data_IF_180503013704
#
_entry.id   IF_180503013704
#
_cell.length_a   1.000
_cell.length_b   1.000
_cell.length_c   1.000
_cell.angle_alpha   90.00
_cell.angle_beta   90.00
_cell.angle_gamma   90.00
#
_symmetry.space_group_name_H-M   'P 1'
#
loop_
_entity.id
_entity.type
_entity.pdbx_description
1 polymer ?
#
# COMPACT_ATOMS: atom_id res chain seq x y z
N UNK A 1 -13.16 22.70 -9.56
CA UNK A 1 -12.13 21.46 -8.63
C UNK A 1 -12.40 20.34 -8.81
N UNK A 2 -11.80 19.03 -9.22
CA UNK A 2 -11.89 17.94 -9.30
C UNK A 2 -12.04 17.16 -8.22
N UNK A 3 -12.91 17.01 -7.62
CA UNK A 3 -13.19 16.02 -6.64
C UNK A 3 -12.67 14.74 -5.99
N UNK A 4 -11.38 14.68 -5.81
CA UNK A 4 -11.20 12.93 -5.93
C UNK A 4 -11.71 12.22 -4.52
N UNK A 5 -12.26 11.26 -4.67
CA UNK A 5 -12.49 10.43 -3.34
C UNK A 5 -11.61 9.11 -3.00
N UNK A 6 -12.27 8.49 -2.01
CA UNK A 6 -11.54 7.29 -1.60
C UNK A 6 -13.18 5.94 -1.66
N UNK A 7 -12.94 5.05 -2.10
CA UNK A 7 -13.90 4.05 -1.97
C UNK A 7 -13.03 2.45 -1.43
N UNK A 8 -13.84 1.92 -0.96
CA UNK A 8 -13.62 0.26 -0.91
C UNK A 8 -13.39 -0.09 -2.81
N UNK A 9 -12.65 -1.03 -2.92
CA UNK A 9 -12.35 -1.85 -3.93
C UNK A 9 -13.36 -2.50 -4.62
N UNK A 10 -13.78 -2.59 -5.93
CA UNK A 10 -14.92 -3.41 -6.69
C UNK A 10 -14.28 -4.86 -7.31
N UNK A 11 -15.10 -6.04 -7.52
CA UNK A 11 -14.78 -6.88 -8.43
C UNK A 11 -14.25 -6.37 -9.86
N UNK A 12 -15.00 -5.19 -10.28
CA UNK A 12 -14.22 -4.70 -11.86
C UNK A 12 -13.09 -3.97 -11.75
N UNK A 13 -12.64 -3.23 -10.67
CA UNK A 13 -11.62 -2.46 -10.35
C UNK A 13 -10.40 -3.04 -10.37
N UNK A 14 -10.08 -4.85 -10.43
CA UNK A 14 -9.17 -5.68 -10.30
C UNK A 14 -7.89 -5.15 -11.98
N UNK A 15 -8.64 -5.34 -12.82
CA UNK A 15 -7.60 -4.94 -14.02
C UNK A 15 -6.93 -3.78 -13.78
N UNK A 16 -8.26 -2.69 -13.47
CA UNK A 16 -7.49 -1.13 -13.46
C UNK A 16 -6.46 -0.56 -12.19
N UNK A 17 -6.44 -1.13 -11.18
CA UNK A 17 -5.30 -1.78 -10.50
C UNK A 17 -4.16 -2.41 -10.75
N UNK A 18 -4.34 -3.26 -11.34
CA UNK A 18 -3.16 -4.28 -11.88
C UNK A 18 -2.28 -3.17 -12.58
N UNK A 19 -2.88 -2.58 -13.75
CA UNK A 19 -2.50 -1.34 -15.21
C UNK A 19 -1.80 -0.34 -13.90
N UNK A 20 -2.23 -0.06 -12.75
CA UNK A 20 -1.92 0.96 -12.24
C UNK A 20 -0.75 0.68 -11.70
N UNK A 21 -0.87 -0.12 -10.98
CA UNK A 21 0.86 -0.79 -10.38
C UNK A 21 1.68 -1.15 -10.92
N UNK A 22 1.16 -1.58 -12.15
CA UNK A 22 2.23 -2.32 -13.40
C UNK A 22 2.87 -0.88 -14.20
N UNK A 23 2.01 -0.20 -14.48
CA UNK A 23 2.50 1.55 -14.67
C UNK A 23 3.80 2.33 -13.86
N UNK A 24 3.03 1.70 -12.69
CA UNK A 24 3.46 2.58 -11.68
C UNK A 24 5.17 2.25 -11.28
N UNK A 25 5.52 0.66 -10.91
CA UNK A 25 6.64 0.18 -11.01
C UNK A 25 7.38 0.53 -12.40
N UNK A 26 6.86 0.34 -13.23
CA UNK A 26 8.04 0.52 -14.30
C UNK A 26 8.29 1.80 -14.76
N UNK A 27 7.72 3.02 -14.20
CA UNK A 27 8.06 4.47 -13.87
C UNK A 27 8.85 5.10 -12.76
N UNK A 28 8.09 4.77 -11.45
CA UNK A 28 9.05 5.22 -10.37
C UNK A 28 9.93 3.83 -10.23
N UNK A 29 9.73 3.08 -10.04
CA UNK A 29 10.95 1.93 -9.65
C UNK A 29 11.63 1.40 -10.49
N UNK A 30 12.08 1.86 -11.42
CA UNK A 30 12.69 1.67 -13.13
C UNK A 30 14.24 1.30 -12.84
N UNK A 31 14.78 2.80 -11.72
CA UNK A 31 16.20 2.57 -10.99
C UNK A 31 16.18 1.82 -9.44
N UNK A 32 15.04 1.32 -9.32
CA UNK A 32 15.15 0.18 -7.88
C UNK A 32 15.28 -0.94 -8.57
N UNK A 33 14.74 -1.51 -9.15
CA UNK A 33 13.91 -2.59 -9.80
C UNK A 33 14.61 -3.53 -11.55
N UNK A 34 15.41 -4.76 -11.46
CA UNK A 34 15.96 -4.99 -12.50
C UNK A 34 14.92 -4.88 -13.40
N UNK A 35 15.47 -4.26 -14.87
CA UNK A 35 14.37 -3.89 -15.82
C UNK A 35 13.71 -5.40 -16.46
N UNK A 36 14.45 -6.20 -16.18
CA UNK A 36 13.55 -7.79 -17.33
C UNK A 36 12.65 -7.91 -15.92
N UNK A 37 12.68 -8.34 -14.64
CA UNK A 37 11.73 -8.00 -14.14
C UNK A 37 10.67 -7.49 -13.93
N UNK A 38 10.69 -6.32 -14.25
CA UNK A 38 10.04 -5.30 -14.54
C UNK A 38 8.89 -5.47 -16.39
N UNK A 39 9.98 -6.16 -16.99
CA UNK A 39 8.95 -6.61 -18.13
C UNK A 39 8.73 -8.05 -18.27
N UNK A 40 8.85 -8.77 -17.68
CA UNK A 40 8.07 -10.10 -17.23
C UNK A 40 6.87 -10.06 -16.57
N UNK A 41 6.71 -8.68 -15.77
CA UNK A 41 5.04 -9.02 -15.02
C UNK A 41 3.56 -8.84 -16.14
N UNK A 42 3.42 -10.21 -16.10
CA UNK A 42 1.89 -10.34 -16.60
C UNK A 42 0.92 -9.82 -16.15
N UNK A 43 0.60 -8.72 -16.73
CA UNK A 43 -0.80 -7.32 -16.29
C UNK A 43 -1.93 -8.76 -16.07
N UNK A 44 -2.36 -9.71 -16.65
CA UNK A 44 -3.60 -10.51 -16.61
C UNK A 44 -3.20 -11.14 -15.02
N UNK A 45 -2.37 -11.36 -15.12
CA UNK A 45 -1.75 -12.44 -13.98
C UNK A 45 -1.92 -11.69 -12.76
N UNK A 46 -1.49 -10.34 -12.62
CA UNK A 46 -1.92 -9.10 -11.14
C UNK A 46 -2.93 -9.04 -11.28
N UNK A 47 -3.63 -8.87 -12.35
CA UNK A 47 -5.28 -8.70 -11.85
C UNK A 47 -6.30 -9.43 -11.79
N UNK A 48 -5.59 -10.92 -11.96
CA UNK A 48 -6.36 -12.02 -11.05
C UNK A 48 -6.39 -12.03 -9.81
N UNK A 49 -5.28 -12.00 -9.31
CA UNK A 49 -4.26 -12.02 -7.78
C UNK A 49 -5.35 -10.28 -7.28
N UNK A 50 -5.65 -9.29 -7.81
CA UNK A 50 -6.37 -8.62 -7.45
C UNK A 50 -7.58 -8.82 -7.17
N UNK A 51 -8.42 -9.52 -8.30
CA UNK A 51 -9.64 -10.17 -8.53
C UNK A 51 -9.55 -11.04 -6.69
N UNK A 52 -8.97 -11.86 -6.53
CA UNK A 52 -8.50 -12.79 -5.63
C UNK A 52 -8.52 -11.95 -4.32
N UNK A 53 -7.91 -10.90 -3.62
CA UNK A 53 -7.87 -10.30 -2.83
C UNK A 53 -9.17 -9.29 -2.43
N UNK A 54 -9.66 -8.94 -3.47
CA UNK A 54 -11.58 -8.40 -3.92
C UNK A 54 -12.51 -9.20 -3.30
N UNK A 55 -12.60 -10.07 -3.95
CA UNK A 55 -13.68 -10.93 -3.73
C UNK A 55 -13.45 -11.93 -2.86
N UNK A 56 -12.02 -12.79 -2.50
CA UNK A 56 -11.70 -13.27 -1.69
C UNK A 56 -10.55 -13.32 -0.48
N UNK A 57 -10.87 -12.26 0.62
CA UNK A 57 -9.98 -11.58 0.75
C UNK A 57 -9.82 -12.68 2.39
N UNK A 58 -8.81 -12.51 2.70
CA UNK A 58 -8.25 -13.93 3.79
C UNK A 58 -9.18 -13.27 5.13
N UNK A 59 -9.42 -12.21 5.48
CA UNK A 59 -10.48 -11.77 6.80
C UNK A 59 -11.61 -10.50 6.12
N UNK A 60 -11.95 -10.09 7.20
CA UNK A 60 -12.74 -9.04 6.83
C UNK A 60 -11.97 -7.69 6.96
N UNK A 61 -11.08 -7.39 7.63
CA UNK A 61 -9.61 -6.79 8.24
C UNK A 61 -8.88 -6.46 6.74
N UNK A 62 -8.76 -7.60 5.71
CA UNK A 62 -8.12 -7.32 5.13
C UNK A 62 -8.29 -6.24 3.36
N UNK A 63 -7.65 -5.16 3.43
CA UNK A 63 -8.69 -4.10 2.54
C UNK A 63 -8.29 -3.90 1.38
N UNK A 64 -8.90 -3.40 0.42
CA UNK A 64 -8.26 -2.94 -0.98
C UNK A 64 -9.15 -1.66 -1.09
N UNK A 65 -8.80 -0.32 -0.72
CA UNK A 65 -9.36 0.94 -1.10
C UNK A 65 -8.47 1.43 -2.63
N UNK A 66 -9.36 2.16 -3.36
CA UNK A 66 -9.09 2.80 -4.39
C UNK A 66 -9.26 4.22 -4.37
N UNK A 67 -8.39 5.05 -5.16
CA UNK A 67 -8.39 6.60 -5.28
C UNK A 67 -8.91 6.90 -6.54
N UNK A 68 -10.57 7.60 -6.46
CA UNK A 68 -10.82 7.96 -7.78
C UNK A 68 -10.65 9.40 -8.20
N UNK A 69 -10.59 9.60 -9.21
CA UNK A 69 -10.41 11.04 -9.97
C UNK A 69 -11.56 11.42 -10.43
N UNK A 70 -12.57 12.38 -10.27
CA UNK A 70 -13.70 12.79 -10.39
C UNK A 70 -13.58 14.10 -11.82
N UNK A 71 -13.06 14.19 -13.14
CA UNK A 71 -13.28 15.19 -13.83
C UNK A 71 -14.40 14.83 -14.77
N UNK A 72 -14.24 15.21 -16.36
CA UNK A 72 -15.46 14.40 -17.50
C UNK A 72 -15.92 13.29 -17.25
N UNK A 73 -15.10 11.80 -17.07
CA UNK A 73 -14.83 11.10 -16.22
C UNK A 73 -14.46 10.60 -15.07
N UNK A 74 -14.97 9.56 -14.67
CA UNK A 74 -13.78 8.74 -13.21
C UNK A 74 -13.49 8.32 -13.53
N UNK A 75 -11.79 8.30 -13.33
CA UNK A 75 -10.71 7.84 -13.32
C UNK A 75 -10.21 7.20 -11.64
N UNK A 76 -9.82 5.64 -12.03
CA UNK A 76 -8.75 5.30 -10.82
C UNK A 76 -7.86 5.47 -10.87
N UNK A 77 -7.08 6.03 -10.18
CA UNK A 77 -5.41 7.06 -10.08
C UNK A 77 -4.78 6.82 -8.95
N UNK A 78 -5.37 5.50 -8.14
CA UNK A 78 -4.39 4.99 -6.92
C UNK A 78 -4.87 4.00 -6.22
N UNK A 79 -4.24 3.36 -5.38
CA UNK A 79 -4.95 2.38 -4.45
C UNK A 79 -3.70 1.72 -3.12
N UNK A 80 -4.53 1.44 -2.51
CA UNK A 80 -3.68 0.62 -0.93
C UNK A 80 -4.62 -0.26 -0.72
N UNK A 81 -3.37 -0.90 -0.33
CA UNK A 81 -3.86 -3.00 0.19
C UNK A 81 -3.32 -2.44 1.96
N UNK A 82 -4.07 -3.56 2.82
CA UNK A 82 -3.84 -3.07 4.02
C UNK A 82 -4.78 -4.70 4.90
N UNK A 83 -3.65 -5.42 5.46
CA UNK A 83 -4.57 -6.43 6.40
C UNK A 83 -3.73 -6.10 7.89
N UNK A 84 -3.86 -7.21 8.57
CA UNK A 84 -3.20 -7.96 10.20
C UNK A 84 -1.75 -8.47 9.22
N UNK A 85 -1.23 -8.23 10.19
CA UNK A 85 0.51 -8.65 9.84
C UNK A 85 0.55 -9.90 10.04
N UNK A 86 1.21 -10.40 8.84
CA UNK A 86 1.50 -11.98 8.01
C UNK A 86 3.19 -12.35 8.22
N UNK A 87 3.63 -13.23 7.91
CA UNK A 87 4.82 -13.33 7.90
C UNK A 87 5.72 -12.32 6.43
N UNK A 88 5.32 -11.99 5.61
CA UNK A 88 5.17 -11.17 5.13
C UNK A 88 5.82 -9.58 5.49
N UNK A 89 5.27 -9.25 6.77
CA UNK A 89 5.43 -8.02 7.39
C UNK A 89 6.68 -8.44 8.18
N UNK A 90 7.09 -9.77 8.84
CA UNK A 90 8.52 -9.55 9.68
C UNK A 90 9.77 -9.38 9.27
N UNK A 91 11.09 -8.79 9.96
CA UNK A 91 11.63 -8.60 9.66
C UNK A 91 12.48 -9.82 9.83
N UNK A 92 13.28 -10.62 8.85
CA UNK A 92 14.21 -11.96 9.11
C UNK A 92 14.93 -12.83 10.01
N UNK A 93 14.51 -11.59 11.25
CA UNK A 93 15.59 -11.89 12.24
C UNK A 93 14.07 -12.20 13.62
N UNK A 94 12.90 -11.59 13.05
CA UNK A 94 11.79 -11.46 13.56
C UNK A 94 11.26 -13.11 14.25
N UNK A 95 10.62 -13.91 15.10
CA UNK A 95 10.53 -15.05 15.03
C UNK A 95 8.59 -14.99 14.57
N UNK A 96 8.03 -16.22 14.21
CA UNK A 96 6.85 -16.03 13.97
C UNK A 96 6.17 -15.56 15.15
N UNK A 97 5.25 -14.64 14.95
CA UNK A 97 4.48 -14.22 15.62
C UNK A 97 4.83 -12.83 16.60
N UNK A 98 6.15 -12.34 16.50
CA UNK A 98 6.68 -11.50 16.74
C UNK A 98 5.61 -10.12 17.10
N UNK A 99 5.36 -10.14 15.61
CA UNK A 99 4.29 -8.88 15.23
C UNK A 99 2.13 -9.80 16.18
N UNK A 100 2.17 -8.49 17.04
CA UNK A 100 0.59 -8.75 17.35
C UNK A 100 -0.31 -8.54 16.96
N UNK A 101 -1.66 -9.25 16.64
CA UNK A 101 -2.72 -8.76 15.94
C UNK A 101 -3.29 -7.44 16.14
N UNK A 102 -2.99 -6.25 16.99
CA UNK A 102 -3.10 -5.15 16.54
C UNK A 102 -2.32 -4.28 15.98
N UNK A 103 -1.72 -5.08 14.97
CA UNK A 103 -0.95 -4.47 13.84
C UNK A 103 -1.40 -4.57 12.47
N UNK A 104 -1.45 -3.44 11.58
CA UNK A 104 -2.09 -3.29 10.51
C UNK A 104 -0.25 -2.83 9.57
N UNK A 105 -0.81 -4.19 8.48
CA UNK A 105 0.75 -4.08 7.55
C UNK A 105 -0.19 -3.53 6.18
N UNK A 106 0.61 -2.46 5.61
CA UNK A 106 0.38 -1.74 4.24
C UNK A 106 1.14 -2.66 3.29
N UNK A 107 0.91 -3.09 2.37
CA UNK A 107 1.82 -4.00 1.07
C UNK A 107 1.76 -3.19 0.21
N UNK A 108 1.09 -2.50 -0.22
CA UNK A 108 0.63 -1.73 -1.47
C UNK A 108 0.17 -0.22 -0.87
N UNK A 109 0.77 0.81 -1.74
CA UNK A 109 -0.10 2.51 -1.48
C UNK A 109 0.72 2.89 -2.87
N UNK A 110 -0.08 2.79 -3.55
CA UNK A 110 0.72 3.98 -4.98
C UNK A 110 -0.27 4.30 -5.58
N UNK A 111 -0.03 5.54 -5.85
CA UNK A 111 -0.87 6.25 -6.88
C UNK A 111 0.24 6.30 -8.87
N UNK A 112 -0.94 6.40 -9.34
CA UNK A 112 -0.62 6.41 -10.92
C UNK A 112 0.72 8.17 -10.95
N UNK A 113 2.02 8.17 -11.44
CA UNK A 113 2.62 9.18 -11.71
C UNK A 113 2.14 10.29 -11.79
N UNK A 114 1.62 9.87 -13.04
CA UNK A 114 0.59 11.81 -14.30
C UNK A 114 -0.44 12.23 -12.82
N UNK A 115 -0.67 11.20 -11.61
CA UNK A 115 -1.86 11.88 -11.12
C UNK A 115 -1.12 12.33 -9.67
N UNK A 116 0.36 12.00 -9.55
CA UNK A 116 1.14 12.41 -8.26
C UNK A 116 0.56 13.74 -7.94
N UNK A 117 1.03 13.67 -6.41
CA UNK A 117 0.83 15.30 -5.90
C UNK A 117 -0.75 16.09 -6.05
N UNK A 118 -1.84 15.44 -6.07
CA UNK A 118 -2.73 15.82 -6.18
C UNK A 118 -3.68 15.91 -4.66
N UNK A 119 -2.45 15.34 -3.64
CA UNK A 119 -3.40 14.40 -2.49
C UNK A 119 -3.69 13.09 -2.62
N UNK A 120 -4.00 12.34 -3.73
CA UNK A 120 -4.66 10.69 -3.95
C UNK A 120 -4.01 10.03 -2.76
N UNK A 121 -2.37 9.91 -2.99
CA UNK A 121 -1.96 9.36 -1.69
C UNK A 121 -2.64 9.17 -0.64
N UNK A 122 -2.28 10.58 -0.01
CA UNK A 122 -3.11 11.02 1.33
C UNK A 122 -4.41 10.73 1.43
N UNK A 123 -5.39 10.71 0.72
CA UNK A 123 -6.52 10.70 0.89
C UNK A 123 -7.00 9.09 1.58
N UNK A 124 -5.94 8.26 0.67
CA UNK A 124 -5.92 6.80 0.73
C UNK A 124 -5.14 6.15 2.31
N UNK A 125 -4.26 6.92 2.45
CA UNK A 125 -3.77 6.96 3.58
C UNK A 125 -4.65 7.34 5.19
N UNK A 126 -5.28 8.33 5.35
CA UNK A 126 -6.35 8.93 5.80
C UNK A 126 -7.80 7.53 5.85
N UNK A 127 -7.96 7.41 4.65
CA UNK A 127 -9.01 6.36 4.65
C UNK A 127 -8.74 5.02 5.19
N UNK A 128 -7.59 4.36 4.91
CA UNK A 128 -7.19 3.39 5.40
C UNK A 128 -6.88 2.93 7.07
N UNK A 129 -6.17 4.80 7.50
CA UNK A 129 -6.28 4.23 8.87
C UNK A 129 -7.83 5.29 9.85
N UNK A 130 -8.38 5.34 9.02
CA UNK A 130 -10.12 5.38 9.50
C UNK A 130 -10.44 3.53 9.63
N UNK A 131 -10.22 2.89 8.98
CA UNK A 131 -10.76 1.47 8.73
C UNK A 131 -9.74 0.65 9.97
N UNK A 132 -8.63 0.93 9.81
CA UNK A 132 -7.52 0.29 11.00
C UNK A 132 -8.03 1.00 12.50
N UNK A 133 -8.64 2.00 12.92
CA UNK A 133 -9.37 2.35 14.03
C UNK A 133 -10.35 1.48 14.08
N UNK A 134 -11.58 1.53 13.14
CA UNK A 134 -12.41 0.65 13.33
C UNK A 134 -11.98 -1.09 13.57
N UNK A 135 -10.94 -1.59 12.72
CA UNK A 135 -10.84 -3.22 12.60
C UNK A 135 -10.18 -3.07 14.17
N UNK A 136 -9.45 -2.27 15.49
CA UNK A 136 -8.98 -2.07 16.52
C UNK A 136 -7.23 -2.38 16.24
N UNK A 137 -7.12 -1.92 14.98
CA UNK A 137 -5.23 -1.70 15.17
C UNK A 137 -4.85 -0.72 15.70
N UNK A 138 -3.74 -0.83 16.63
CA UNK A 138 -2.63 0.75 17.03
C UNK A 138 -1.96 1.23 16.54
N UNK A 139 -1.35 0.26 15.77
CA UNK A 139 0.09 0.39 15.03
C UNK A 139 -0.14 -0.06 13.16
N UNK A 140 0.77 1.00 12.63
CA UNK A 140 0.28 0.42 11.60
C UNK A 140 2.04 0.04 10.66
N UNK A 141 2.17 -0.87 10.05
CA UNK A 141 3.90 -1.08 9.35
C UNK A 141 3.66 -0.76 8.16
N UNK A 142 4.75 -0.67 7.47
CA UNK A 142 5.30 -0.39 5.94
C UNK A 142 6.70 -0.86 5.65
N UNK A 143 7.11 -1.90 4.36
CA UNK A 143 8.13 -1.80 3.94
C UNK A 143 8.37 -0.85 2.74
N UNK A 144 9.39 -0.31 3.00
CA UNK A 144 9.41 0.78 2.05
C UNK A 144 11.13 0.79 1.41
N UNK A 145 11.36 0.68 0.03
CA UNK A 145 12.57 0.54 -0.76
C UNK A 145 13.50 1.86 0.43
N UNK A 146 14.60 1.28 0.03
CA UNK A 146 15.28 2.48 1.17
C UNK A 146 16.16 3.28 0.13
N UNK A 147 16.04 3.01 -1.36
CA UNK A 147 16.03 4.09 -2.22
C UNK A 147 15.37 4.80 -3.13
N UNK A 148 14.05 4.62 -2.24
CA UNK A 148 12.80 5.45 -2.65
C UNK A 148 12.58 7.02 -2.01
N UNK A 149 13.32 7.73 -1.88
CA UNK A 149 12.98 8.85 -1.17
C UNK A 149 11.70 9.76 -1.29
N UNK A 150 10.80 9.49 -2.30
CA UNK A 150 9.59 9.73 -2.47
C UNK A 150 8.58 8.77 -1.71
N UNK A 151 8.52 7.83 -1.13
CA UNK A 151 7.50 7.18 -0.44
C UNK A 151 8.13 7.52 0.92
N UNK A 152 9.62 7.39 1.18
CA UNK A 152 9.93 7.26 2.70
C UNK A 152 9.60 9.01 3.27
N UNK A 153 9.28 10.05 2.16
CA UNK A 153 9.01 11.64 2.03
C UNK A 153 7.42 11.26 2.33
N UNK A 154 7.02 10.51 1.60
CA UNK A 154 5.72 11.00 1.76
C UNK A 154 5.07 10.41 2.94
N UNK A 155 5.66 8.98 3.25
CA UNK A 155 5.13 8.53 4.50
C UNK A 155 5.62 9.44 5.92
N UNK A 156 6.90 10.27 6.09
CA UNK A 156 7.48 10.44 6.98
C UNK A 156 6.92 11.78 6.99
N UNK A 157 6.52 12.79 5.86
CA UNK A 157 5.26 13.58 6.43
C UNK A 157 3.61 13.25 7.14
N UNK A 158 3.30 11.93 7.02
CA UNK A 158 2.64 11.43 7.23
C UNK A 158 2.86 10.88 9.38
N UNK A 159 3.82 11.27 9.60
CA UNK A 159 4.26 11.02 10.82
C UNK A 159 4.94 9.46 10.96
N UNK A 160 5.04 8.92 9.56
CA UNK A 160 5.79 7.60 9.56
C UNK A 160 7.13 7.55 10.02
N UNK A 161 8.12 6.80 10.96
CA UNK A 161 9.22 6.78 10.92
C UNK A 161 9.82 5.04 11.32
N UNK A 162 11.09 5.14 10.67
CA UNK A 162 12.12 3.67 10.34
C UNK A 162 12.03 2.83 12.02
N UNK A 163 11.23 1.75 12.24
CA UNK A 163 11.18 0.92 13.32
C UNK A 163 13.00 0.12 14.17
N UNK A 164 14.04 -0.06 12.80
CA UNK A 164 15.03 -0.41 12.61
C UNK A 164 15.31 -1.32 11.88
N UNK A 165 14.26 -2.04 11.85
CA UNK A 165 14.44 -3.38 11.19
C UNK A 165 14.48 -3.20 9.60
N UNK A 166 15.60 -4.00 9.02
CA UNK A 166 15.59 -3.88 7.48
C UNK A 166 15.52 -5.54 6.87
N UNK A 167 15.56 -5.30 5.36
CA UNK A 167 15.28 -6.94 4.47
C UNK A 167 15.74 -6.37 3.63
N UNK A 168 16.14 -7.35 2.46
CA UNK A 168 16.52 -7.02 1.18
C UNK A 168 15.75 -8.42 0.64
N UNK A 169 15.02 -7.79 -0.68
CA UNK A 169 14.05 -8.70 -1.26
C UNK A 169 15.49 -8.68 -2.78
N UNK A 170 15.27 -10.21 -2.98
CA UNK A 170 15.54 -10.83 -4.25
C UNK A 170 14.53 -10.72 -5.62
N UNK A 171 15.22 -10.05 -6.64
CA UNK A 171 14.84 -9.57 -7.56
C UNK A 171 15.49 -10.14 -8.70
N UNK A 172 15.05 -11.05 -9.57
CA UNK A 172 15.97 -11.62 -10.32
C UNK A 172 17.76 -11.34 -9.93
N UNK A 173 18.32 -12.14 -9.33
CA UNK A 173 19.28 -12.01 -8.62
C UNK A 173 19.94 -10.56 -8.40
N UNK A 174 19.19 -9.95 -7.80
CA UNK A 174 19.30 -8.37 -7.96
C UNK A 174 18.96 -8.51 -5.94
N UNK A 175 19.42 -7.96 -4.90
CA UNK A 175 19.19 -7.94 -3.51
C UNK A 175 18.64 -6.58 -3.67
N UNK A 176 17.50 -6.35 -2.98
CA UNK A 176 17.03 -4.86 -2.99
C UNK A 176 16.47 -4.61 -1.61
N UNK A 177 17.47 -3.50 -1.32
CA UNK A 177 17.14 -3.41 0.55
C UNK A 177 15.94 -2.39 0.65
N UNK A 178 15.15 -3.05 1.92
CA UNK A 178 14.09 -2.10 2.39
C UNK A 178 14.32 -1.90 3.79
N UNK A 179 14.14 -0.46 4.31
CA UNK A 179 13.64 -0.46 5.66
C UNK A 179 12.07 -0.78 6.27
N UNK A 180 11.62 -0.82 6.85
CA UNK A 180 10.46 -0.97 7.83
C UNK A 180 9.69 0.53 8.65
N UNK A 181 9.05 0.79 8.27
CA UNK A 181 8.75 1.94 8.78
C UNK A 181 6.99 1.51 9.59
N UNK A 182 7.16 2.48 10.96
CA UNK A 182 5.68 2.31 11.64
C UNK A 182 5.14 3.29 11.58
N UNK A 183 4.11 3.65 12.34
CA UNK A 183 3.42 4.92 12.74
C UNK A 183 2.24 4.02 13.54
N UNK A 184 1.85 4.82 14.96
CA UNK A 184 0.66 4.48 15.72
C UNK A 184 -0.61 5.29 15.08
N UNK A 185 -1.76 4.09 15.17
CA UNK A 185 -2.63 4.60 15.37
C UNK A 185 -3.62 4.86 16.21
N UNK A 186 -3.80 6.41 16.59
CA UNK A 186 -4.75 6.78 17.37
C UNK A 186 -5.81 6.33 17.66
N UNK A 187 -6.84 6.06 18.55
CA UNK A 187 -7.88 5.87 18.55
C UNK A 187 -8.85 6.86 18.39
N UNK A 188 -10.20 6.29 17.40
CA UNK A 188 -11.06 7.30 17.32
C UNK A 188 -11.41 8.22 18.43
N UNK A 189 -11.31 9.67 18.12
CA UNK A 189 -11.69 10.78 18.95
C UNK A 189 -13.03 10.58 19.84
N UNK A 190 -12.52 10.19 20.70
CA UNK A 190 -14.56 10.40 21.78
C UNK A 190 -15.16 11.44 21.06
N UNK A 191 -16.08 11.24 20.49
CA UNK A 191 -17.13 11.86 20.20
C UNK A 191 -17.39 12.33 21.57
N UNK A 192 -17.29 13.82 21.82
CA UNK A 192 -17.94 14.42 22.62
C UNK A 192 -19.21 15.17 22.49
N UNK A 193 -19.82 14.42 23.42
CA UNK A 193 -21.58 14.18 23.86
C UNK A 193 -21.95 15.27 24.85
#
# INVERSE_FOLDING_TARGET
>A
MALGYVRPARPGDAGEIARIQLTTWRVAYRRLLPRQALDEVDEGWLAQRWDAAINDPPSQRHRVLVAVEQAEQSYLVGFTASGPTDEQALAPEEPAGALGDRIAAVTDLLVEPRWGRRGHGSRLLAAAVDLWRTDGFDTALAWAYERDPATRKFLGSAGWEPDGATRALDVADMLVPQLRLHVAVPPAAAAEQ
#
